data_IF_386181546471
#
_entry.id   IF_386181546471
#
_cell.length_a   1.000
_cell.length_b   1.000
_cell.length_c   1.000
_cell.angle_alpha   90.00
_cell.angle_beta   90.00
_cell.angle_gamma   90.00
#
_symmetry.space_group_name_H-M   'P 1'
#
loop_
_entity.id
_entity.type
_entity.pdbx_description
1 polymer ?
#
# COMPACT_ATOMS: atom_id res chain seq x y z
N UNK A 1 -29.09 -3.06 -1.27
CA UNK A 1 -27.64 -3.48 -1.76
C UNK A 1 -26.24 -2.49 -1.21
N UNK A 2 -25.58 -2.89 -0.39
CA UNK A 2 -24.45 -2.97 -0.84
C UNK A 2 -23.17 -2.56 -1.32
N UNK A 3 -22.80 -1.90 -1.99
CA UNK A 3 -22.02 -1.97 -2.89
C UNK A 3 -20.76 -1.98 -2.08
N UNK A 4 -20.02 -3.46 -1.69
CA UNK A 4 -18.89 -4.03 -1.19
C UNK A 4 -17.70 -2.76 -2.10
N UNK A 5 -17.10 -1.88 -1.64
CA UNK A 5 -16.41 -0.76 -2.00
C UNK A 5 -14.84 -1.68 -1.95
N UNK A 6 -14.31 -2.39 -3.16
CA UNK A 6 -13.70 -2.86 -4.01
C UNK A 6 -12.00 -1.92 -2.64
N UNK A 7 -11.05 -3.18 -1.85
CA UNK A 7 -10.28 -2.15 -1.16
C UNK A 7 -9.07 -2.76 -1.70
N UNK A 8 -8.11 -1.46 -1.75
CA UNK A 8 -7.54 -1.08 -2.72
C UNK A 8 -6.26 -1.86 -1.55
N UNK A 9 -5.17 -2.91 -2.38
CA UNK A 9 -3.87 -3.88 -1.65
C UNK A 9 -2.39 -3.02 -2.28
N UNK A 10 -1.87 -2.46 -1.37
CA UNK A 10 -0.64 -2.01 -1.35
C UNK A 10 0.08 -3.12 -1.29
N UNK A 11 1.35 -2.94 -1.51
CA UNK A 11 3.02 -3.79 -1.41
C UNK A 11 3.75 -2.47 -0.71
N UNK A 12 4.50 -2.62 0.50
CA UNK A 12 5.28 -1.97 1.01
C UNK A 12 6.72 -2.77 1.10
N UNK A 13 7.44 -1.80 0.01
CA UNK A 13 9.03 -2.25 0.47
C UNK A 13 10.18 -1.24 0.70
N UNK A 14 11.29 -1.21 1.06
CA UNK A 14 11.80 -0.27 1.62
C UNK A 14 13.61 -0.74 0.87
N UNK A 15 13.43 0.13 -0.19
CA UNK A 15 14.90 -0.34 -1.13
C UNK A 15 14.07 -1.94 -1.53
N UNK A 16 14.92 -2.93 -1.58
CA UNK A 16 14.87 -4.03 -2.39
C UNK A 16 13.76 -5.05 -1.33
N UNK A 17 13.72 -4.38 -0.18
CA UNK A 17 13.42 -5.86 0.60
C UNK A 17 11.90 -5.24 0.74
N UNK A 18 11.26 -6.33 0.52
CA UNK A 18 10.02 -6.34 1.01
C UNK A 18 9.15 -6.33 2.81
N UNK A 19 8.42 -5.16 3.19
CA UNK A 19 8.34 -5.31 4.22
C UNK A 19 6.57 -5.70 4.64
N UNK A 20 5.92 -5.50 3.62
CA UNK A 20 4.18 -5.88 4.18
C UNK A 20 3.16 -6.06 2.83
N UNK A 21 2.05 -6.52 3.05
CA UNK A 21 1.19 -6.07 1.67
C UNK A 21 -0.37 -6.38 2.37
N UNK A 22 -0.94 -5.67 2.18
CA UNK A 22 -2.02 -5.29 2.90
C UNK A 22 -3.05 -4.48 2.15
N UNK A 23 -4.70 -4.03 2.66
CA UNK A 23 -5.18 -3.01 2.49
C UNK A 23 -4.45 -1.53 2.90
N UNK A 24 -4.64 -0.47 2.68
CA UNK A 24 -4.49 1.08 2.84
C UNK A 24 -4.63 0.79 4.45
N UNK A 25 -5.96 0.01 5.28
CA UNK A 25 -5.78 0.55 6.68
C UNK A 25 -4.91 -0.61 7.46
N UNK A 26 -4.84 -1.76 6.83
CA UNK A 26 -3.82 -2.97 7.60
C UNK A 26 -3.01 -2.17 7.44
N UNK A 27 -2.32 -1.79 6.48
CA UNK A 27 -0.52 -1.39 6.54
C UNK A 27 -0.51 -0.43 7.44
N UNK A 28 -1.49 1.58 7.18
CA UNK A 28 -1.58 2.32 8.29
C UNK A 28 -1.23 1.37 9.47
N UNK A 29 -2.52 0.61 10.32
CA UNK A 29 -2.18 -0.02 11.63
C UNK A 29 -0.95 -0.64 11.45
N UNK A 30 -0.23 -1.18 10.99
CA UNK A 30 1.08 -2.05 11.41
C UNK A 30 1.82 -0.93 10.80
N UNK A 31 2.45 -0.29 10.24
CA UNK A 31 3.01 0.79 10.25
C UNK A 31 2.79 2.34 11.25
N UNK A 32 1.82 2.27 11.69
CA UNK A 32 1.52 3.58 12.43
C UNK A 32 1.67 4.63 12.10
N UNK A 33 1.17 4.29 10.83
CA UNK A 33 0.76 5.77 10.03
C UNK A 33 -0.77 5.87 9.34
N UNK A 34 -0.90 7.04 8.58
CA UNK A 34 -2.01 7.27 7.96
C UNK A 34 -2.56 6.65 7.05
N UNK A 35 -3.89 5.89 6.57
CA UNK A 35 -4.01 5.44 5.66
C UNK A 35 -3.69 6.34 4.11
N UNK A 36 -3.79 7.91 4.13
CA UNK A 36 -3.53 8.45 2.90
C UNK A 36 -1.66 9.09 3.62
N UNK A 37 -0.72 8.47 4.15
CA UNK A 37 0.48 8.64 3.85
C UNK A 37 0.53 7.09 3.12
N UNK A 38 0.13 5.81 2.99
CA UNK A 38 0.03 4.84 1.95
C UNK A 38 0.34 5.00 0.73
N UNK A 39 -0.97 6.02 0.46
CA UNK A 39 -1.43 6.33 -0.87
C UNK A 39 0.04 7.15 -1.19
N UNK A 40 0.24 8.37 -0.41
CA UNK A 40 1.57 8.88 -0.76
C UNK A 40 2.90 8.17 -0.92
N UNK A 41 3.14 7.18 -0.22
CA UNK A 41 4.18 6.13 -0.31
C UNK A 41 4.31 5.57 -2.02
N UNK A 42 2.65 5.40 -2.57
CA UNK A 42 2.43 4.60 -3.76
C UNK A 42 2.77 5.85 -4.80
N UNK A 43 2.98 7.16 -4.61
CA UNK A 43 2.86 8.14 -5.51
C UNK A 43 4.39 8.00 -6.01
N UNK A 44 4.36 8.20 -7.10
CA UNK A 44 5.76 7.91 -8.29
C UNK A 44 6.77 9.04 -8.05
N UNK A 45 6.47 9.69 -7.65
CA UNK A 45 7.65 11.40 -7.09
C UNK A 45 8.06 10.92 -5.49
N UNK A 46 7.46 10.00 -4.99
CA UNK A 46 7.82 9.96 -3.51
C UNK A 46 9.25 8.22 -3.78
N UNK A 47 9.19 7.47 -4.66
CA UNK A 47 9.53 6.40 -4.66
C UNK A 47 11.16 7.17 -5.47
N UNK A 48 10.88 8.30 -6.54
CA UNK A 48 12.11 8.36 -7.59
C UNK A 48 12.97 9.51 -6.40
N UNK A 49 12.39 10.25 -5.67
CA UNK A 49 13.01 11.34 -4.22
C UNK A 49 13.77 10.53 -3.64
N UNK A 50 13.63 9.33 -2.87
CA UNK A 50 14.01 8.39 -1.63
C UNK A 50 14.01 7.22 -2.36
N UNK A 51 14.62 6.54 -3.00
CA UNK A 51 14.70 5.33 -3.92
C UNK A 51 15.31 4.34 -2.35
N UNK A 52 16.08 4.47 -1.70
CA UNK A 52 16.37 3.92 -0.08
C UNK A 52 15.39 3.74 0.85
N UNK A 53 14.02 5.09 0.64
CA UNK A 53 12.87 4.40 1.87
C UNK A 53 11.84 4.17 1.35
N UNK A 54 10.91 3.96 2.28
CA UNK A 54 9.64 3.14 2.05
C UNK A 54 8.70 3.49 0.92
N UNK A 55 8.49 2.42 -0.28
CA UNK A 55 7.54 2.88 -1.03
C UNK A 55 6.86 1.57 -0.97
N UNK A 56 5.49 2.40 -1.47
CA UNK A 56 4.09 1.73 -1.83
C UNK A 56 3.85 0.91 -3.13
N UNK A 57 3.11 -0.23 -3.59
CA UNK A 57 3.14 -0.88 -4.81
C UNK A 57 1.71 -1.21 -4.48
N UNK A 58 0.84 -0.10 -5.49
CA UNK A 58 -0.52 -0.51 -5.75
C UNK A 58 -0.38 -2.61 -6.81
N UNK A 59 -0.52 -3.43 -5.60
CA UNK A 59 -0.79 -4.42 -6.17
C UNK A 59 -2.21 -5.00 -6.87
N UNK A 60 -3.22 -4.47 -6.33
CA UNK A 60 -4.48 -4.89 -7.01
C UNK A 60 -5.49 -4.86 -6.03
N UNK A 61 -6.79 -5.27 -6.21
CA UNK A 61 -8.15 -5.19 -5.19
C UNK A 61 -8.17 -6.10 -4.09
N UNK A 62 -8.58 -6.60 -3.21
CA UNK A 62 -8.51 -7.41 -2.11
C UNK A 62 -9.61 -8.66 -2.21
N UNK A 63 -10.50 -8.02 -3.64
CA UNK A 63 -11.61 -9.03 -4.21
C UNK A 63 -10.77 -9.81 -5.33
N UNK A 64 -10.01 -9.18 -5.87
CA UNK A 64 -9.24 -10.19 -7.29
C UNK A 64 -8.08 -11.33 -6.18
N UNK A 65 -8.32 -11.11 -4.81
CA UNK A 65 -7.09 -12.01 -3.99
C UNK A 65 -7.79 -13.40 -3.80
N UNK A 66 -9.52 -13.53 -3.56
CA UNK A 66 -10.50 -14.81 -3.17
C UNK A 66 -10.75 -15.99 -4.31
N UNK A 67 -10.42 -15.69 -5.52
CA UNK A 67 -10.92 -16.12 -6.41
C UNK A 67 -9.87 -17.65 -6.91
#
# INVERSE_FOLDING_TARGET
>A
MTRKQKQRVYAIYKGDKFIDVGTKREIADQLGITPNSVTFLASPSHKKRSPNDRFAIFIGYEEDLEE
#
